data_IF_420351021512
#
_entry.id   IF_420351021512
#
_cell.length_a   1.000
_cell.length_b   1.000
_cell.length_c   1.000
_cell.angle_alpha   90.00
_cell.angle_beta   90.00
_cell.angle_gamma   90.00
#
_symmetry.space_group_name_H-M   'P 1'
#
loop_
_entity.id
_entity.type
_entity.pdbx_description
1 polymer ?
#
# COMPACT_ATOMS: atom_id res chain seq x y z
N UNK A 1 1.71 -4.90 -15.36
CA UNK A 1 2.90 -4.30 -14.39
C UNK A 1 2.37 -5.27 -13.31
N UNK A 2 3.54 -6.06 -12.38
CA UNK A 2 3.69 -6.18 -11.37
C UNK A 2 2.85 -5.11 -10.42
N UNK A 3 2.08 -5.21 -9.61
CA UNK A 3 1.49 -4.25 -8.67
C UNK A 3 2.64 -4.50 -7.30
N UNK A 4 3.48 -5.17 -6.98
CA UNK A 4 4.34 -5.09 -6.15
C UNK A 4 5.53 -4.34 -6.16
N UNK A 5 5.77 -4.53 -7.74
CA UNK A 5 6.83 -3.62 -8.15
C UNK A 5 6.60 -1.89 -8.21
N UNK A 6 5.70 -2.16 -8.46
CA UNK A 6 4.79 -0.13 -8.54
C UNK A 6 4.60 0.11 -6.62
N UNK A 7 4.39 -0.26 -5.97
CA UNK A 7 4.71 -0.39 -4.66
C UNK A 7 5.72 0.05 -4.08
N UNK A 8 6.93 -1.01 -4.15
CA UNK A 8 8.25 -0.90 -3.33
C UNK A 8 8.68 0.29 -4.25
N UNK A 9 8.51 0.45 -5.74
CA UNK A 9 8.83 1.83 -6.24
C UNK A 9 8.54 2.80 -5.59
N UNK A 10 7.76 3.33 -4.93
CA UNK A 10 7.18 4.42 -4.47
C UNK A 10 8.08 4.00 -3.16
N UNK A 11 7.85 3.02 -2.44
CA UNK A 11 8.91 3.04 -0.91
C UNK A 11 10.05 3.28 -1.32
N UNK A 12 10.66 3.01 -2.20
CA UNK A 12 12.19 3.89 -2.86
C UNK A 12 12.81 5.03 -3.45
N UNK A 13 11.31 5.60 -3.75
CA UNK A 13 11.09 7.29 -3.80
C UNK A 13 11.06 7.65 -2.35
N UNK A 14 10.88 6.94 -1.40
CA UNK A 14 10.99 7.20 0.02
C UNK A 14 9.28 7.70 0.80
N UNK A 15 8.46 7.11 0.28
CA UNK A 15 7.16 7.38 0.31
C UNK A 15 6.67 6.28 0.94
N UNK A 16 5.22 6.10 2.12
CA UNK A 16 5.25 5.12 2.86
C UNK A 16 3.65 4.90 1.98
N UNK A 17 3.17 3.81 2.32
CA UNK A 17 2.02 2.75 1.91
C UNK A 17 1.03 2.88 2.95
N UNK A 18 -0.14 2.98 2.83
CA UNK A 18 -1.61 3.12 3.40
C UNK A 18 -1.87 2.47 3.13
N UNK A 19 -2.54 0.63 3.37
CA UNK A 19 -3.17 -0.27 2.76
C UNK A 19 -4.48 0.13 3.81
N UNK A 20 -5.72 0.00 2.96
CA UNK A 20 -6.69 -0.05 3.61
C UNK A 20 -7.57 -1.29 3.30
N UNK A 21 -8.06 -1.99 3.86
CA UNK A 21 -9.09 -3.25 3.52
C UNK A 21 -10.27 -3.06 4.06
N UNK A 22 -10.76 -3.18 2.68
CA UNK A 22 -12.31 -2.82 2.00
C UNK A 22 -13.16 -3.67 1.06
N UNK A 23 -14.19 -4.48 1.67
CA UNK A 23 -14.95 -5.69 0.63
C UNK A 23 -14.29 -6.67 0.03
N UNK A 24 -13.38 -6.89 0.89
CA UNK A 24 -12.02 -8.03 0.37
C UNK A 24 -11.11 -8.06 -0.20
N UNK A 25 -11.08 -6.55 -0.73
CA UNK A 25 -9.73 -6.33 -1.32
C UNK A 25 -8.75 -5.13 -0.84
N UNK A 26 -7.71 -4.85 -0.70
CA UNK A 26 -6.80 -3.48 -0.45
C UNK A 26 -6.84 -2.92 -1.26
N UNK A 27 -7.23 -1.28 -0.77
CA UNK A 27 -6.89 -0.32 -1.11
C UNK A 27 -5.61 0.68 -0.42
N UNK A 28 -4.66 0.77 -1.66
CA UNK A 28 -3.66 0.93 -1.49
C UNK A 28 -3.02 2.49 -1.62
N UNK A 29 -3.23 3.59 -1.03
CA UNK A 29 -3.01 5.09 -0.72
C UNK A 29 -1.36 4.98 -0.49
N UNK A 30 -0.74 6.23 -1.27
CA UNK A 30 0.56 6.19 -1.19
C UNK A 30 0.52 7.92 -0.52
N UNK A 31 1.88 8.04 0.58
CA UNK A 31 2.03 8.65 1.25
C UNK A 31 3.33 9.42 1.69
N UNK A 32 3.01 10.78 0.50
CA UNK A 32 4.69 11.24 0.02
C UNK A 32 4.89 12.39 1.17
N UNK A 33 4.65 12.09 2.15
CA UNK A 33 5.15 12.60 3.61
C UNK A 33 4.11 14.00 3.99
N UNK A 34 3.69 14.61 3.31
CA UNK A 34 3.00 15.61 3.24
C UNK A 34 1.54 15.76 2.57
N UNK A 35 1.15 14.86 1.77
CA UNK A 35 0.04 14.50 0.90
C UNK A 35 0.14 13.02 0.53
N UNK A 36 -1.56 12.74 0.60
CA UNK A 36 -1.84 11.15 0.12
C UNK A 36 -2.29 11.43 -1.52
N UNK A 37 -1.94 10.35 -1.50
CA UNK A 37 -2.09 9.51 -3.50
C UNK A 37 -3.66 10.51 -3.73
N UNK A 38 -4.10 10.64 -4.87
CA UNK A 38 -5.95 10.81 -5.21
C UNK A 38 -6.34 9.97 -5.59
N UNK A 39 -6.15 9.24 -6.11
CA UNK A 39 -6.24 7.22 -5.95
C UNK A 39 -5.62 6.40 -5.56
N UNK A 40 -6.14 5.16 -4.91
CA UNK A 40 -5.36 4.04 -4.40
C UNK A 40 -5.01 2.84 -5.60
N UNK A 41 -4.31 2.37 -5.09
CA UNK A 41 -3.37 1.37 -6.03
C UNK A 41 -5.44 0.20 -5.70
N UNK A 42 -5.59 -0.12 -6.25
CA UNK A 42 -6.88 -0.89 -5.81
C UNK A 42 -7.18 -2.30 -6.16
N UNK A 43 -7.71 -3.57 -5.90
CA UNK A 43 -7.49 -4.87 -6.39
C UNK A 43 -6.17 -5.23 -5.41
N UNK A 44 -5.30 -4.98 -4.43
CA UNK A 44 -4.31 -5.46 -4.12
C UNK A 44 -4.46 -6.49 -3.52
N UNK A 45 -4.20 -7.47 -3.63
CA UNK A 45 -3.60 -8.94 -3.24
C UNK A 45 -3.10 -8.76 -1.78
N UNK A 46 -3.68 -9.33 -0.84
CA UNK A 46 -2.98 -9.87 0.29
C UNK A 46 -1.20 -10.12 0.37
N UNK A 47 -1.38 -11.33 -0.77
CA UNK A 47 -0.02 -11.57 -0.93
C UNK A 47 0.99 -10.82 -1.76
N UNK A 48 0.43 -9.92 -2.45
CA UNK A 48 1.38 -8.81 -2.75
C UNK A 48 1.87 -7.52 -1.52
N UNK A 49 0.22 -7.55 -0.79
CA UNK A 49 0.95 -6.47 0.18
C UNK A 49 1.60 -7.43 1.00
N UNK A 50 1.57 -8.64 1.96
CA UNK A 50 2.73 -8.76 2.63
C UNK A 50 4.09 -9.01 2.10
N UNK A 51 4.38 -9.31 1.08
CA UNK A 51 5.21 -8.98 0.11
C UNK A 51 6.32 -7.78 0.03
N UNK A 52 5.31 -6.77 0.35
CA UNK A 52 6.05 -5.21 -0.30
C UNK A 52 6.16 -4.94 1.35
N UNK A 53 5.05 -5.96 2.79
CA UNK A 53 5.75 -5.08 3.73
C UNK A 53 6.34 -6.07 4.64
N UNK A 54 6.98 -7.52 3.60
CA UNK A 54 8.03 -8.25 4.31
C UNK A 54 9.21 -7.45 3.88
N UNK A 55 9.25 -6.68 3.34
CA UNK A 55 10.84 -6.07 2.37
C UNK A 55 10.95 -4.75 3.21
N UNK A 56 9.70 -4.07 4.05
CA UNK A 56 9.45 -2.80 4.21
C UNK A 56 8.51 -2.60 5.42
N UNK A 57 8.73 -3.09 6.45
CA UNK A 57 7.27 -3.26 7.68
C UNK A 57 7.58 -2.03 8.43
N UNK A 58 7.94 -1.05 8.22
CA UNK A 58 8.06 0.54 8.50
C UNK A 58 7.33 1.37 7.57
N UNK A 59 7.37 0.95 6.29
CA UNK A 59 6.99 1.52 5.52
C UNK A 59 6.00 1.61 4.89
N UNK A 60 4.67 0.17 5.14
CA UNK A 60 3.22 0.16 5.30
C UNK A 60 2.69 -0.57 6.22
N UNK A 61 2.00 0.93 6.75
CA UNK A 61 0.56 1.10 7.75
C UNK A 61 -0.57 0.33 7.21
N UNK A 62 -0.78 -0.92 7.67
CA UNK A 62 -2.47 -1.54 7.57
C UNK A 62 -3.60 -1.16 8.21
N UNK A 63 -4.61 -0.81 7.46
CA UNK A 63 -5.80 -0.31 8.41
C UNK A 63 -7.02 -1.54 8.09
N UNK A 64 -7.55 -2.00 9.32
CA UNK A 64 -8.99 -2.01 8.84
C UNK A 64 -9.77 -1.34 9.36
N UNK A 65 -10.58 -1.21 8.26
CA UNK A 65 -12.19 -0.54 8.40
C UNK A 65 -12.20 -1.11 9.14
N UNK A 66 -12.99 -0.78 9.98
CA UNK A 66 -14.01 -1.42 10.80
C UNK A 66 -15.37 -0.70 10.84
N UNK A 67 -16.27 -1.68 9.77
CA UNK A 67 -17.83 -1.21 9.94
C UNK A 67 -18.48 -1.44 10.70
#
# INVERSE_FOLDING_TARGET
MDMVQELLAEIDEGNTLLATFEDGEYAVWVDYGHKTSTAPYEGVTQDELDAVVKQFPDKVTIRHLAG
#
